data_IF_412479327080
#
_entry.id   IF_412479327080
#
_cell.length_a   1.000
_cell.length_b   1.000
_cell.length_c   1.000
_cell.angle_alpha   90.00
_cell.angle_beta   90.00
_cell.angle_gamma   90.00
#
_symmetry.space_group_name_H-M   'P 1'
#
loop_
_entity.id
_entity.type
_entity.pdbx_description
1 polymer ?
#
# COMPACT_ATOMS: atom_id res chain seq x y z
N UNK A 1 -10.63 -2.26 3.76
CA UNK A 1 -9.75 -3.31 2.88
C UNK A 1 -8.56 -2.40 1.97
N UNK A 2 -8.90 -0.80 1.68
CA UNK A 2 -8.37 0.03 1.07
C UNK A 2 -6.71 0.07 1.92
N UNK A 3 -7.53 0.73 3.42
CA UNK A 3 -6.30 1.12 4.51
C UNK A 3 -5.14 -0.16 4.66
N UNK A 4 -5.74 -1.21 4.12
CA UNK A 4 -4.89 -2.56 4.51
C UNK A 4 -3.76 -2.60 3.43
N UNK A 5 -4.06 -2.27 2.04
CA UNK A 5 -2.82 -1.92 1.11
C UNK A 5 -2.18 -0.65 1.27
N UNK A 6 -2.59 0.13 1.83
CA UNK A 6 -2.24 1.68 1.84
C UNK A 6 -0.81 1.30 2.70
N UNK A 7 -1.28 0.31 4.02
CA UNK A 7 -0.01 0.05 4.99
C UNK A 7 0.89 -1.06 4.54
N UNK A 8 0.40 -2.07 4.18
CA UNK A 8 1.68 -2.76 3.85
C UNK A 8 2.29 -2.65 2.54
N UNK A 9 2.10 -1.79 1.71
CA UNK A 9 2.78 -1.22 0.52
C UNK A 9 4.38 -0.79 0.94
N UNK A 10 4.76 0.24 1.68
CA UNK A 10 5.74 0.31 2.90
C UNK A 10 6.51 -1.04 2.92
N UNK A 11 5.48 -1.85 3.82
CA UNK A 11 6.29 -2.84 4.67
C UNK A 11 7.00 -3.36 3.60
N UNK A 12 6.00 -3.89 2.38
CA UNK A 12 6.61 -4.85 1.23
C UNK A 12 7.50 -4.19 0.38
N UNK A 13 7.83 -3.18 -0.13
CA UNK A 13 8.46 -1.83 -0.23
C UNK A 13 10.58 -2.49 0.42
N UNK A 14 10.42 -2.08 1.92
CA UNK A 14 11.39 -2.26 2.55
C UNK A 14 11.84 -3.60 3.06
N UNK A 15 10.79 -4.67 2.70
CA UNK A 15 11.42 -6.09 2.07
C UNK A 15 11.96 -6.41 0.70
N UNK A 16 11.65 -5.69 -0.26
CA UNK A 16 12.12 -6.00 -1.47
C UNK A 16 13.37 -4.97 -1.52
N UNK A 17 13.57 -4.11 -0.42
CA UNK A 17 14.95 -3.54 -0.47
C UNK A 17 16.09 -3.96 -0.33
N UNK A 18 15.57 -5.10 1.08
CA UNK A 18 15.92 -6.30 1.90
C UNK A 18 16.77 -7.39 1.21
N UNK A 19 15.50 -7.90 0.62
CA UNK A 19 15.73 -9.16 -0.44
C UNK A 19 16.59 -8.96 -1.69
N UNK A 20 16.39 -7.62 -2.41
CA UNK A 20 17.69 -7.06 -3.20
C UNK A 20 19.02 -6.74 -2.77
N UNK A 21 19.47 -6.47 -1.28
CA UNK A 21 20.43 -6.08 -1.19
C UNK A 21 21.18 -7.88 -0.65
N UNK A 22 20.60 -8.46 -0.14
CA UNK A 22 20.60 -10.21 0.08
C UNK A 22 21.18 -10.70 -1.39
N UNK A 23 20.08 -10.55 -2.04
CA UNK A 23 20.95 -11.36 -2.94
C UNK A 23 21.46 -11.19 -4.12
N UNK A 24 22.25 -9.44 -3.99
CA UNK A 24 23.41 -8.63 -4.34
C UNK A 24 24.61 -9.24 -3.72
N UNK A 25 24.56 -9.47 -2.37
CA UNK A 25 25.65 -9.84 -1.84
C UNK A 25 25.89 -11.30 -2.26
N UNK A 26 25.06 -12.42 -2.68
CA UNK A 26 25.17 -13.62 -2.92
C UNK A 26 25.34 -13.79 -4.51
N UNK A 27 25.70 -12.48 -5.37
CA UNK A 27 26.19 -11.93 -6.58
C UNK A 27 25.08 -12.49 -7.59
N UNK A 28 23.64 -12.45 -7.29
CA UNK A 28 22.72 -12.60 -8.25
C UNK A 28 22.49 -11.52 -9.64
N UNK A 29 23.42 -10.41 -9.18
CA UNK A 29 23.87 -9.31 -10.40
C UNK A 29 24.36 -9.39 -11.01
N UNK A 30 25.65 -10.71 -10.60
CA UNK A 30 26.43 -10.88 -11.82
C UNK A 30 25.79 -11.82 -13.18
N UNK A 31 24.66 -12.14 -12.74
CA UNK A 31 24.08 -13.25 -14.33
C UNK A 31 23.61 -12.20 -15.10
N UNK A 32 24.05 -12.22 -16.41
CA UNK A 32 23.49 -11.40 -17.11
C UNK A 32 21.78 -12.04 -17.79
N UNK A 33 21.72 -12.99 -17.32
CA UNK A 33 19.99 -13.69 -17.53
C UNK A 33 18.79 -12.48 -16.37
N UNK A 34 18.14 -11.50 -16.96
CA UNK A 34 17.06 -11.07 -16.26
C UNK A 34 16.19 -11.54 -16.04
N UNK A 35 16.10 -12.71 -16.26
CA UNK A 35 14.76 -13.66 -15.98
C UNK A 35 15.06 -14.83 -14.88
N UNK A 36 16.25 -14.67 -15.06
CA UNK A 36 16.95 -15.53 -13.60
C UNK A 36 17.26 -14.29 -12.31
N UNK A 37 17.48 -13.30 -12.54
CA UNK A 37 17.43 -12.58 -11.71
C UNK A 37 16.13 -12.23 -11.06
N UNK A 38 14.92 -12.07 -11.75
CA UNK A 38 13.69 -11.92 -10.88
C UNK A 38 13.13 -12.85 -10.42
N UNK A 39 13.59 -14.26 -11.10
CA UNK A 39 12.92 -15.45 -10.17
C UNK A 39 13.49 -15.77 -8.52
N UNK A 40 14.98 -15.37 -8.92
CA UNK A 40 15.43 -15.38 -7.30
C UNK A 40 15.58 -14.58 -6.65
N UNK A 41 14.88 -13.50 -6.70
CA UNK A 41 14.37 -11.76 -5.70
C UNK A 41 12.58 -12.48 -5.99
N UNK A 42 11.59 -12.56 -6.66
CA UNK A 42 10.21 -12.73 -6.67
C UNK A 42 9.70 -13.40 -5.72
N UNK A 43 10.28 -14.94 -5.64
CA UNK A 43 9.83 -15.95 -4.89
C UNK A 43 9.97 -15.93 -3.79
N UNK A 44 11.03 -15.42 -3.06
CA UNK A 44 11.79 -15.15 -1.58
C UNK A 44 10.84 -13.45 -1.59
N UNK A 45 10.58 -13.37 -2.08
CA UNK A 45 9.85 -11.60 -1.36
C UNK A 45 8.42 -12.39 -1.67
N UNK A 46 7.80 -12.79 -2.12
CA UNK A 46 5.80 -13.32 -2.74
C UNK A 46 5.63 -14.47 -0.93
N UNK A 47 6.90 -15.50 -0.55
CA UNK A 47 6.89 -16.42 0.11
C UNK A 47 6.84 -15.45 1.49
N UNK A 48 7.74 -14.56 1.68
CA UNK A 48 7.75 -13.86 2.97
C UNK A 48 6.04 -12.80 3.10
N UNK A 49 5.29 -12.49 1.87
CA UNK A 49 4.46 -11.57 1.93
C UNK A 49 3.43 -12.51 2.55
N UNK A 50 3.34 -13.75 2.03
CA UNK A 50 1.79 -14.65 1.84
C UNK A 50 2.24 -15.07 3.50
N UNK A 51 3.74 -15.28 3.84
CA UNK A 51 3.56 -16.07 5.48
C UNK A 51 3.01 -14.93 6.58
N UNK A 52 3.28 -13.40 6.12
CA UNK A 52 2.78 -12.58 6.80
C UNK A 52 1.15 -12.13 6.41
N UNK A 53 0.49 -12.40 5.53
CA UNK A 53 -0.41 -12.31 5.51
C UNK A 53 -1.31 -13.46 6.03
N UNK A 54 -0.65 -14.12 6.28
CA UNK A 54 -1.14 -15.48 6.93
C UNK A 54 -1.28 -15.28 8.51
N UNK A 55 -0.29 -14.91 8.83
CA UNK A 55 0.35 -14.47 10.35
C UNK A 55 -0.89 -13.23 10.93
N UNK A 56 -0.86 -12.11 9.44
CA UNK A 56 -1.90 -11.13 9.86
C UNK A 56 -4.03 -11.52 9.91
N UNK A 57 -3.86 -12.82 9.21
CA UNK A 57 -5.16 -13.25 9.07
C UNK A 57 -5.77 -13.86 10.43
N UNK A 58 -4.63 -14.87 10.88
CA UNK A 58 -4.86 -15.00 12.29
C UNK A 58 -5.42 -14.30 13.21
N UNK A 59 -4.11 -13.37 13.28
CA UNK A 59 -3.95 -12.15 14.23
C UNK A 59 -5.38 -10.99 13.99
N UNK A 60 -6.03 -10.89 13.38
CA UNK A 60 -7.26 -10.49 12.91
C UNK A 60 -8.25 -11.20 13.47
N UNK A 61 -8.17 -12.10 13.41
CA UNK A 61 -9.57 -13.53 13.82
C UNK A 61 -9.52 -13.11 15.09
N UNK A 62 -8.34 -12.93 15.68
CA UNK A 62 -8.11 -13.30 16.93
C UNK A 62 -8.39 -12.05 17.90
N UNK A 63 -8.93 -10.76 17.09
CA UNK A 63 -9.26 -9.79 17.59
C UNK A 63 -10.60 -9.31 17.31
N UNK A 64 -10.98 -10.84 16.68
CA UNK A 64 -12.87 -10.73 16.09
C UNK A 64 -12.85 -9.47 14.99
N UNK A 65 -12.08 -9.48 14.20
CA UNK A 65 -12.57 -8.22 12.96
C UNK A 65 -13.36 -8.61 12.37
N UNK A 66 -14.53 -8.04 12.13
CA UNK A 66 -15.75 -8.21 11.31
C UNK A 66 -15.53 -6.56 10.25
N UNK A 67 -15.94 -7.46 9.10
CA UNK A 67 -16.07 -6.62 7.90
C UNK A 67 -17.03 -5.23 7.89
N UNK A 68 -18.40 -5.42 9.18
CA UNK A 68 -19.20 -4.62 9.44
C UNK A 68 -18.65 -3.41 10.56
N UNK A 69 -16.94 -2.80 10.26
CA UNK A 69 -16.87 -1.70 11.04
C UNK A 69 -16.97 -0.14 11.07
N UNK A 70 -17.12 0.05 12.28
CA UNK A 70 -17.43 1.59 12.68
C UNK A 70 -16.54 2.42 11.86
N UNK A 71 -16.13 2.86 10.47
CA UNK A 71 -15.56 4.23 9.81
C UNK A 71 -15.46 4.94 10.99
N UNK A 72 -13.74 5.27 10.63
CA UNK A 72 -13.10 6.52 10.94
C UNK A 72 -13.73 8.00 10.85
N UNK A 73 -14.07 8.56 11.99
CA UNK A 73 -15.12 9.74 11.93
C UNK A 73 -14.28 10.60 11.18
N UNK A 74 -15.12 10.73 10.23
CA UNK A 74 -14.66 12.32 8.90
C UNK A 74 -15.13 13.04 9.84
N UNK A 75 -14.49 14.60 10.20
CA UNK A 75 -14.67 15.59 10.66
C UNK A 75 -14.82 16.63 9.54
N UNK A 76 -15.52 17.63 9.17
CA UNK A 76 -16.12 18.79 8.27
C UNK A 76 -15.06 19.90 9.16
N UNK A 77 -14.02 20.17 8.00
CA UNK A 77 -13.39 21.62 8.90
C UNK A 77 -13.88 22.70 8.16
N UNK A 78 -13.43 24.01 8.98
CA UNK A 78 -13.86 25.26 8.00
C UNK A 78 -13.23 25.56 6.66
N UNK A 79 -11.93 24.63 6.67
CA UNK A 79 -11.44 24.79 5.13
C UNK A 79 -12.17 24.00 4.03
N UNK A 80 -13.21 22.93 4.61
CA UNK A 80 -13.46 22.34 3.84
C UNK A 80 -14.87 22.81 2.98
N UNK A 81 -15.53 23.87 3.58
CA UNK A 81 -16.45 25.00 3.50
C UNK A 81 -15.54 26.66 2.81
N UNK A 82 -14.84 26.41 2.90
CA UNK A 82 -13.89 27.49 1.78
C UNK A 82 -13.71 26.88 0.08
N UNK A 83 -13.11 25.83 0.81
CA UNK A 83 -12.85 24.90 -0.50
C UNK A 83 -14.36 25.08 -1.65
N UNK A 84 -15.28 24.16 -0.96
CA UNK A 84 -16.61 24.04 -1.71
C UNK A 84 -17.06 25.75 -2.00
N UNK A 85 -17.23 26.26 -1.69
CA UNK A 85 -17.47 27.64 -1.96
C UNK A 85 -16.48 28.43 -3.54
N UNK A 86 -15.34 28.17 -3.58
CA UNK A 86 -14.73 28.62 -4.31
C UNK A 86 -14.75 28.00 -5.48
N UNK A 87 -14.79 26.27 -5.17
CA UNK A 87 -14.95 25.57 -6.31
C UNK A 87 -16.60 25.58 -6.83
N UNK A 88 -17.74 25.90 -6.37
CA UNK A 88 -18.70 26.37 -7.02
C UNK A 88 -18.91 27.90 -7.62
N UNK A 89 -18.12 28.86 -7.31
CA UNK A 89 -17.59 29.77 -7.71
C UNK A 89 -17.51 30.21 -8.82
N UNK A 90 -15.86 29.33 -9.12
CA UNK A 90 -15.47 28.80 -10.71
C UNK A 90 -16.16 28.17 -11.45
N UNK A 91 -17.28 27.25 -11.10
CA UNK A 91 -18.34 26.35 -11.84
C UNK A 91 -19.02 27.60 -12.28
N UNK A 92 -19.49 28.70 -11.92
CA UNK A 92 -20.67 29.50 -11.93
C UNK A 92 -20.04 30.43 -12.77
N UNK A 93 -19.01 30.80 -12.67
CA UNK A 93 -18.04 31.76 -13.94
C UNK A 93 -18.02 31.09 -14.98
N UNK A 94 -17.29 29.88 -14.90
CA UNK A 94 -17.47 29.43 -16.24
C UNK A 94 -18.75 28.94 -17.05
N UNK A 95 -19.86 29.27 -16.08
CA UNK A 95 -21.55 28.92 -17.49
C UNK A 95 -21.82 29.78 -17.47
N UNK A 96 -20.88 31.36 -16.78
CA UNK A 96 -21.55 32.91 -17.41
C UNK A 96 -21.13 33.21 -18.78
N UNK A 97 -19.61 32.70 -18.86
CA UNK A 97 -18.88 32.65 -20.12
C UNK A 97 -18.59 32.36 -20.96
#
# INVERSE_FOLDING_TARGET
MMGLILRFVPVILDQARETAEAQKARGVENHKNPVYRLIKLGFPLLRRTFERADDLVVAMEARCFTENRTDPALMLHKRDWVALIVVSCLGIALLIL
#
